data_IF_340183744990
#
_entry.id   IF_340183744990
#
_cell.length_a   1.000
_cell.length_b   1.000
_cell.length_c   1.000
_cell.angle_alpha   90.00
_cell.angle_beta   90.00
_cell.angle_gamma   90.00
#
_symmetry.space_group_name_H-M   'P 1'
#
loop_
_entity.id
_entity.type
_entity.pdbx_description
1 polymer ?
#
# COMPACT_ATOMS: atom_id res chain seq x y z
N UNK A 1 28.36 5.59 -13.34
CA UNK A 1 27.46 4.53 -14.15
C UNK A 1 28.63 4.11 -14.83
N UNK A 2 29.78 4.67 -15.40
CA UNK A 2 30.40 3.99 -16.48
C UNK A 2 31.31 3.08 -16.52
N UNK A 3 31.87 2.53 -14.94
CA UNK A 3 32.62 1.84 -14.76
C UNK A 3 32.06 -0.20 -15.12
N UNK A 4 30.61 -0.11 -15.15
CA UNK A 4 29.99 -1.51 -15.57
C UNK A 4 29.88 -1.02 -17.40
N UNK A 5 29.63 -0.03 -17.40
CA UNK A 5 28.94 -0.36 -19.29
C UNK A 5 30.78 -0.51 -20.10
N UNK A 6 31.64 -0.31 -19.48
CA UNK A 6 33.23 -0.47 -20.08
C UNK A 6 33.39 -1.72 -19.73
N UNK A 7 32.27 -2.65 -19.06
CA UNK A 7 33.06 -4.49 -18.96
C UNK A 7 31.85 -5.26 -19.56
N UNK A 8 31.04 -5.06 -20.16
CA UNK A 8 29.69 -5.87 -20.73
C UNK A 8 29.24 -6.55 -19.43
N UNK A 9 30.00 -6.03 -18.35
CA UNK A 9 29.04 -7.50 -17.33
C UNK A 9 27.78 -6.54 -16.38
N UNK A 10 26.77 -6.89 -16.48
CA UNK A 10 24.94 -6.59 -16.10
C UNK A 10 25.66 -6.08 -14.68
N UNK A 11 24.85 -4.87 -14.78
CA UNK A 11 25.25 -3.74 -13.38
C UNK A 11 24.33 -4.72 -12.27
N UNK A 12 24.64 -5.48 -10.88
CA UNK A 12 24.43 -6.53 -10.32
C UNK A 12 24.14 -5.44 -8.85
N UNK A 13 24.06 -4.38 -8.84
CA UNK A 13 23.43 -3.65 -7.25
C UNK A 13 22.34 -3.14 -7.17
N UNK A 14 21.97 -3.27 -6.01
CA UNK A 14 20.44 -2.99 -5.77
C UNK A 14 20.41 -1.80 -5.58
N UNK A 15 21.25 -0.90 -5.79
CA UNK A 15 21.35 0.56 -4.83
C UNK A 15 22.39 1.53 -6.30
N UNK A 16 23.43 2.40 -5.57
CA UNK A 16 24.10 2.93 -6.41
C UNK A 16 25.41 2.97 -5.59
N UNK A 17 26.77 3.19 -6.32
CA UNK A 17 28.11 3.10 -5.85
C UNK A 17 28.67 5.00 -5.57
N UNK A 18 29.27 4.73 -4.14
CA UNK A 18 29.94 6.44 -3.99
C UNK A 18 31.13 6.16 -3.63
N UNK A 19 32.41 6.35 -4.19
CA UNK A 19 33.47 6.11 -3.45
C UNK A 19 33.45 4.60 -3.61
N UNK A 20 33.36 3.63 -4.47
CA UNK A 20 33.86 1.86 -4.55
C UNK A 20 32.67 1.61 -3.29
N UNK A 21 31.44 2.00 -2.47
CA UNK A 21 30.88 1.61 -1.64
C UNK A 21 29.25 1.70 -2.38
N UNK A 22 28.86 0.55 -2.03
CA UNK A 22 27.22 0.36 -2.65
C UNK A 22 26.73 0.96 -1.62
N UNK A 23 25.14 2.03 -1.83
CA UNK A 23 24.69 2.70 -1.37
C UNK A 23 23.23 1.97 -1.67
N UNK A 24 22.61 1.40 -0.73
CA UNK A 24 21.03 0.70 -0.83
C UNK A 24 20.82 1.60 -0.21
N UNK A 25 19.26 2.28 -0.85
CA UNK A 25 18.27 3.08 -0.54
C UNK A 25 17.05 2.83 0.12
N UNK A 26 16.77 2.43 1.48
CA UNK A 26 15.76 1.94 2.42
C UNK A 26 14.72 3.08 2.01
N UNK A 27 13.30 2.26 2.21
CA UNK A 27 12.17 3.01 1.97
C UNK A 27 11.75 2.79 3.79
N UNK A 28 10.38 3.67 4.21
CA UNK A 28 10.37 3.94 5.02
C UNK A 28 8.36 3.00 5.09
N UNK A 29 8.91 1.69 4.65
CA UNK A 29 7.92 0.46 4.32
C UNK A 29 6.01 0.92 5.35
N UNK A 30 6.30 1.54 6.63
CA UNK A 30 5.23 1.90 7.41
C UNK A 30 4.34 3.26 6.96
N UNK A 31 5.00 3.84 5.78
CA UNK A 31 4.94 5.22 5.64
C UNK A 31 4.14 5.21 4.05
N UNK A 32 5.23 4.23 4.05
CA UNK A 32 3.94 3.89 2.16
C UNK A 32 3.17 3.69 1.94
N UNK A 33 2.37 2.54 3.18
CA UNK A 33 1.30 1.47 3.13
C UNK A 33 0.33 2.93 3.65
N UNK A 34 1.11 3.96 4.79
CA UNK A 34 0.12 5.33 4.89
C UNK A 34 -0.50 5.73 4.01
N UNK A 35 0.76 6.09 2.48
CA UNK A 35 0.78 7.08 1.89
C UNK A 35 -0.66 6.56 0.90
N UNK A 36 -0.14 5.08 0.47
CA UNK A 36 -1.43 4.67 -0.17
C UNK A 36 -2.83 4.39 0.21
N UNK A 37 -2.87 3.99 1.82
CA UNK A 37 -4.14 4.10 2.21
C UNK A 37 -5.02 5.86 1.75
N UNK A 38 -4.19 6.68 2.27
CA UNK A 38 -4.39 8.16 2.15
C UNK A 38 -4.93 8.48 0.88
N UNK A 39 -3.39 7.86 0.02
CA UNK A 39 -4.40 8.25 -1.37
C UNK A 39 -5.41 7.26 -1.73
N UNK A 40 -5.99 6.20 -1.43
CA UNK A 40 -7.29 5.53 -1.93
C UNK A 40 -8.02 5.60 -1.58
N UNK A 41 -8.67 6.56 -0.34
CA UNK A 41 -9.75 7.11 0.72
C UNK A 41 -9.99 8.48 -0.38
N UNK A 42 -9.53 9.29 -1.45
CA UNK A 42 -9.85 10.20 -1.87
C UNK A 42 -9.50 9.84 -3.17
N UNK A 43 -8.91 8.48 -3.50
CA UNK A 43 -8.55 8.89 -5.08
C UNK A 43 -8.76 7.02 -5.42
N UNK A 44 -8.99 6.94 -6.75
CA UNK A 44 -9.05 5.29 -7.18
C UNK A 44 -7.32 5.27 -7.71
N UNK A 45 -7.34 3.72 -7.72
CA UNK A 45 -6.27 2.88 -7.88
C UNK A 45 -6.31 2.32 -9.51
N UNK A 46 -5.86 2.93 -10.27
CA UNK A 46 -6.01 1.94 -11.37
C UNK A 46 -4.95 1.32 -11.94
N UNK A 47 -5.09 0.20 -12.03
CA UNK A 47 -4.44 -0.98 -12.60
C UNK A 47 -4.27 -1.95 -13.66
N UNK A 48 -3.14 -2.77 -14.35
CA UNK A 48 -3.48 -3.58 -15.28
C UNK A 48 -3.16 -4.98 -14.42
N UNK A 49 -4.39 -5.91 -14.55
CA UNK A 49 -4.30 -7.29 -14.19
C UNK A 49 -4.48 -8.38 -15.07
N UNK A 50 -4.09 -9.25 -15.53
CA UNK A 50 -4.46 -9.89 -16.73
C UNK A 50 -4.81 -9.40 -18.30
N UNK A 51 -3.67 -8.63 -18.51
CA UNK A 51 -4.21 -7.55 -19.50
C UNK A 51 -5.33 -6.94 -19.61
N UNK A 52 -5.71 -6.23 -18.68
CA UNK A 52 -7.31 -5.86 -18.22
C UNK A 52 -6.60 -4.67 -17.60
N UNK A 53 -7.67 -2.96 -17.85
CA UNK A 53 -7.24 -2.22 -16.73
C UNK A 53 -8.84 -2.62 -15.22
N UNK A 54 -8.00 -2.40 -14.45
CA UNK A 54 -8.74 -2.88 -13.31
C UNK A 54 -8.55 -1.55 -12.76
N UNK A 55 -9.90 -1.31 -11.57
CA UNK A 55 -9.73 -0.12 -10.86
C UNK A 55 -10.09 -0.62 -9.34
N UNK A 56 -9.25 -0.60 -8.21
CA UNK A 56 -9.86 -0.87 -6.76
C UNK A 56 -10.02 0.69 -6.34
N UNK A 57 -11.18 0.98 -5.18
CA UNK A 57 -11.56 2.14 -5.18
C UNK A 57 -12.23 1.93 -3.61
N UNK A 58 -11.82 3.23 -2.47
CA UNK A 58 -12.33 2.70 -0.98
C UNK A 58 -13.69 2.08 -1.05
N UNK A 59 -14.15 3.11 -2.17
CA UNK A 59 -15.91 2.50 -1.89
C UNK A 59 -16.29 0.69 -1.74
N UNK A 60 -15.06 0.24 -2.45
CA UNK A 60 -15.04 -1.73 -2.10
C UNK A 60 -14.97 -1.59 -0.60
N UNK A 61 -14.08 -1.30 -0.07
CA UNK A 61 -13.69 -1.57 1.28
C UNK A 61 -14.98 -1.02 2.19
N UNK A 62 -15.64 0.05 2.04
CA UNK A 62 -16.38 0.68 2.39
C UNK A 62 -17.96 -0.09 2.21
N UNK A 63 -18.34 -0.99 1.50
CA UNK A 63 -19.36 -1.78 0.88
C UNK A 63 -18.47 -2.50 1.94
N UNK A 64 -18.04 -3.40 1.67
CA UNK A 64 -17.64 -5.02 2.37
C UNK A 64 -17.84 -5.00 3.72
N UNK A 65 -17.14 -3.97 4.34
CA UNK A 65 -17.60 -3.34 6.15
C UNK A 65 -18.61 -3.27 6.62
N UNK A 66 -19.60 -2.75 5.67
CA UNK A 66 -20.89 -2.30 5.74
C UNK A 66 -21.78 -3.87 5.59
N UNK A 67 -21.20 -4.58 5.23
CA UNK A 67 -22.15 -6.06 4.72
C UNK A 67 -21.54 -7.15 5.66
N UNK A 68 -20.19 -6.94 5.97
CA UNK A 68 -19.81 -7.99 7.13
C UNK A 68 -20.62 -7.16 8.74
N UNK A 69 -20.33 -6.04 8.78
CA UNK A 69 -20.69 -5.48 9.65
C UNK A 69 -22.56 -5.97 10.27
N UNK A 70 -23.18 -6.09 9.17
CA UNK A 70 -24.79 -5.53 8.82
C UNK A 70 -25.42 -7.29 8.40
N UNK A 71 -24.30 -8.44 8.34
CA UNK A 71 -24.74 -9.98 8.33
C UNK A 71 -24.04 -10.67 9.20
N UNK A 72 -23.18 -10.19 10.03
CA UNK A 72 -22.49 -10.66 11.38
C UNK A 72 -23.70 -10.38 12.79
N UNK A 73 -24.46 -11.74 13.26
CA UNK A 73 -24.71 -11.77 14.29
C UNK A 73 -23.41 -12.03 15.53
N UNK A 74 -23.60 -11.82 16.63
CA UNK A 74 -22.95 -11.80 17.55
C UNK A 74 -21.35 -12.29 17.60
N UNK A 75 -20.65 -11.82 16.66
CA UNK A 75 -19.04 -12.20 17.09
C UNK A 75 -18.57 -12.89 15.77
N UNK A 76 -19.63 -13.55 14.78
CA UNK A 76 -19.26 -14.04 13.83
C UNK A 76 -18.45 -13.10 12.35
N UNK A 77 -18.18 -11.72 12.79
CA UNK A 77 -17.63 -11.51 11.96
C UNK A 77 -16.57 -11.55 11.22
N UNK A 78 -16.26 -11.70 9.47
CA UNK A 78 -15.18 -12.17 8.49
C UNK A 78 -13.45 -11.09 9.38
N UNK A 79 -14.04 -9.99 9.64
CA UNK A 79 -13.14 -9.05 9.79
C UNK A 79 -13.34 -8.23 11.13
N UNK A 80 -13.32 -8.89 12.11
CA UNK A 80 -14.03 -7.99 13.18
C UNK A 80 -12.68 -6.90 13.53
N UNK A 81 -11.62 -6.77 13.44
CA UNK A 81 -10.26 -6.07 13.61
C UNK A 81 -10.83 -4.82 13.06
N UNK A 82 -11.52 -4.76 12.00
CA UNK A 82 -11.42 -3.80 10.76
C UNK A 82 -13.03 -3.05 11.78
N UNK A 83 -12.44 -1.82 12.04
CA UNK A 83 -13.79 -1.28 12.91
C UNK A 83 -13.64 0.42 11.93
N UNK A 84 -14.92 1.15 12.38
CA UNK A 84 -15.31 2.15 11.58
C UNK A 84 -14.19 3.65 11.85
N UNK A 85 -12.68 3.64 12.60
CA UNK A 85 -11.64 4.00 12.69
C UNK A 85 -10.79 3.73 11.43
N UNK A 86 -10.98 2.88 11.11
CA UNK A 86 -9.91 2.01 9.93
C UNK A 86 -10.74 2.42 8.14
N UNK A 87 -12.27 2.78 7.78
CA UNK A 87 -13.38 2.45 7.20
C UNK A 87 -13.50 4.08 6.50
N UNK A 88 -14.49 5.01 7.97
CA UNK A 88 -14.89 5.82 7.50
C UNK A 88 -13.66 7.19 7.51
N UNK A 89 -14.18 8.43 6.31
CA UNK A 89 -12.74 9.41 6.40
C UNK A 89 -12.94 10.04 7.56
N UNK A 90 -13.45 10.21 7.85
CA UNK A 90 -13.93 11.16 9.16
C UNK A 90 -13.31 10.50 10.30
N UNK A 91 -13.78 9.62 10.59
CA UNK A 91 -12.71 8.42 11.81
C UNK A 91 -11.40 8.27 12.09
N UNK A 92 -10.70 8.15 10.42
CA UNK A 92 -9.48 7.63 9.99
C UNK A 92 -8.48 9.01 10.72
N UNK A 93 -7.75 7.99 11.09
CA UNK A 93 -6.60 9.27 12.13
C UNK A 93 -5.49 8.74 11.23
N UNK A 94 -5.61 9.90 10.11
CA UNK A 94 -4.57 9.32 9.26
C UNK A 94 -3.38 9.72 9.09
N UNK A 95 -2.22 10.06 10.47
CA UNK A 95 -0.99 9.45 11.07
C UNK A 95 -1.11 9.14 11.84
N UNK A 96 -2.22 7.78 11.84
CA UNK A 96 -2.01 6.50 12.81
C UNK A 96 -1.30 5.45 11.41
N UNK A 97 0.13 5.38 11.99
CA UNK A 97 0.60 4.10 10.98
C UNK A 97 -0.78 2.88 10.96
N UNK A 98 -0.72 2.51 11.99
CA UNK A 98 -1.33 1.18 12.52
C UNK A 98 -2.43 0.92 12.18
N UNK A 99 -3.31 1.87 11.43
CA UNK A 99 -4.73 2.11 11.29
C UNK A 99 -4.41 2.08 9.63
N UNK A 100 -3.21 1.76 9.13
CA UNK A 100 -3.15 1.04 7.57
C UNK A 100 -2.82 0.04 7.43
N UNK A 101 -2.39 -0.82 8.06
CA UNK A 101 -2.44 -2.40 8.36
C UNK A 101 -3.09 -3.04 8.87
#
# INVERSE_FOLDING_TARGET
NTKYMKKEKENRIFGFEINDKEIIPLFDVPHLLKGLRNNLITKDLNFIYDNSQKKASWKHITQFYEFDKDQSTEGDRLVPKLTDAHVYEEKIKKMKVSHAA
#
